data_IF_513222553487
#
_entry.id   IF_513222553487
#
_cell.length_a   1.000
_cell.length_b   1.000
_cell.length_c   1.000
_cell.angle_alpha   90.00
_cell.angle_beta   90.00
_cell.angle_gamma   90.00
#
_symmetry.space_group_name_H-M   'P 1'
#
loop_
_entity.id
_entity.type
_entity.pdbx_description
1 polymer ?
#
# COMPACT_ATOMS: atom_id res chain seq x y z
N UNK A 1 0.91 21.55 -14.60
CA UNK A 1 1.83 20.68 -13.73
C UNK A 1 2.42 21.04 -12.76
N UNK A 2 1.90 20.27 -11.93
CA UNK A 2 2.15 20.26 -9.86
C UNK A 2 3.85 20.38 -10.10
N UNK A 3 4.99 21.19 -9.29
CA UNK A 3 6.24 21.07 -8.21
C UNK A 3 6.16 19.79 -8.26
N UNK A 4 7.61 19.27 -8.76
CA UNK A 4 8.14 17.94 -8.33
C UNK A 4 7.98 17.62 -6.95
N UNK A 5 8.42 18.27 -6.23
CA UNK A 5 8.39 17.79 -4.57
C UNK A 5 7.05 17.55 -4.38
N UNK A 6 5.90 18.22 -4.76
CA UNK A 6 4.66 17.65 -4.47
C UNK A 6 4.43 16.43 -4.76
N UNK A 7 4.75 16.08 -6.10
CA UNK A 7 4.64 14.71 -6.93
C UNK A 7 5.74 13.76 -5.78
N UNK A 8 6.60 14.22 -5.72
CA UNK A 8 7.61 13.42 -4.55
C UNK A 8 6.69 13.43 -3.78
N UNK A 9 6.16 13.99 -2.83
CA UNK A 9 5.27 13.90 -1.51
C UNK A 9 4.00 12.91 -1.45
N UNK A 10 3.72 13.15 -2.61
CA UNK A 10 2.39 12.23 -2.74
C UNK A 10 2.63 10.87 -3.17
N UNK A 11 3.56 10.41 -4.10
CA UNK A 11 3.87 9.49 -4.21
C UNK A 11 4.43 8.85 -2.54
N UNK A 12 5.48 9.32 -2.07
CA UNK A 12 6.33 9.21 -0.98
C UNK A 12 4.65 8.75 0.06
N UNK A 13 4.05 9.34 0.45
CA UNK A 13 2.60 9.29 1.11
C UNK A 13 1.99 8.15 0.64
N UNK A 14 1.90 7.87 -0.71
CA UNK A 14 1.31 6.45 -1.36
C UNK A 14 1.84 5.10 -0.78
N UNK A 15 3.02 5.34 -0.47
CA UNK A 15 4.17 4.25 -0.27
C UNK A 15 4.32 3.77 1.06
N UNK A 16 4.49 5.18 1.86
CA UNK A 16 4.71 5.69 3.64
C UNK A 16 3.63 5.37 4.27
N UNK A 17 3.38 3.97 4.54
CA UNK A 17 2.06 2.88 5.21
C UNK A 17 2.87 2.47 6.71
N UNK A 18 1.85 1.37 7.23
CA UNK A 18 2.45 0.79 7.98
C UNK A 18 3.37 -0.82 7.31
N UNK A 19 2.99 -1.39 6.61
CA UNK A 19 3.45 -1.80 5.57
C UNK A 19 5.37 -1.53 5.59
N UNK A 20 5.93 -0.80 5.34
CA UNK A 20 7.57 -0.57 4.97
C UNK A 20 7.94 -0.55 6.96
N UNK A 21 7.15 0.15 7.66
CA UNK A 21 7.62 0.26 9.00
C UNK A 21 7.81 -0.87 10.23
N UNK A 22 6.32 -1.83 9.68
CA UNK A 22 6.32 -2.88 10.33
C UNK A 22 7.12 -4.24 9.83
N UNK A 23 7.12 -4.19 8.66
CA UNK A 23 7.74 -5.03 7.39
C UNK A 23 9.04 -5.11 8.11
N UNK A 24 9.50 -3.69 8.21
CA UNK A 24 11.48 -3.31 8.28
C UNK A 24 11.70 -4.08 9.66
N UNK A 25 10.85 -3.68 10.46
CA UNK A 25 11.14 -4.31 11.81
C UNK A 25 10.50 -5.57 12.05
N UNK A 26 10.20 -6.20 11.73
CA UNK A 26 9.72 -7.45 11.81
C UNK A 26 10.65 -8.81 10.62
N UNK A 27 11.43 -7.60 9.68
CA UNK A 27 12.35 -8.41 8.98
C UNK A 27 13.98 -8.29 10.07
N UNK A 28 13.71 -7.10 10.87
CA UNK A 28 15.39 -6.95 11.50
C UNK A 28 15.14 -8.09 12.52
N UNK A 29 14.17 -8.57 12.89
CA UNK A 29 14.06 -9.81 14.05
C UNK A 29 14.45 -11.16 12.98
N UNK A 30 15.01 -11.23 12.06
CA UNK A 30 15.71 -12.32 11.57
C UNK A 30 17.36 -12.18 11.52
N UNK A 31 17.84 -10.99 12.14
CA UNK A 31 19.46 -10.66 12.28
C UNK A 31 19.78 -9.61 10.89
N UNK A 32 21.06 -9.35 11.18
CA UNK A 32 21.67 -8.23 10.03
C UNK A 32 21.43 -9.09 8.57
N UNK A 33 21.77 -10.01 8.26
CA UNK A 33 21.58 -10.76 6.83
C UNK A 33 19.89 -9.55 6.08
N UNK A 34 19.24 -9.42 7.16
CA UNK A 34 17.52 -9.38 6.73
C UNK A 34 17.37 -7.58 6.07
N UNK A 35 18.49 -6.88 6.87
CA UNK A 35 18.66 -5.37 6.12
C UNK A 35 19.47 -5.41 5.13
N UNK A 36 20.42 -6.58 4.35
CA UNK A 36 20.81 -6.28 2.88
C UNK A 36 20.21 -6.82 2.29
N UNK A 37 18.75 -7.47 2.92
CA UNK A 37 17.79 -8.13 1.35
C UNK A 37 17.02 -7.18 1.77
N UNK A 38 16.42 -6.27 2.96
CA UNK A 38 15.41 -5.03 2.53
C UNK A 38 16.29 -3.77 1.68
N UNK A 39 17.42 -3.18 1.89
CA UNK A 39 17.81 -2.84 0.78
C UNK A 39 18.14 -3.39 -0.56
N UNK A 40 18.52 -4.32 -0.70
CA UNK A 40 18.56 -5.20 -2.01
C UNK A 40 17.48 -5.79 -2.84
N UNK A 41 16.49 -6.34 -2.39
CA UNK A 41 15.17 -6.37 -2.67
C UNK A 41 14.31 -4.95 -2.91
N UNK A 42 14.19 -3.63 -1.85
CA UNK A 42 14.02 -2.33 -2.29
C UNK A 42 14.13 -2.31 -3.65
N UNK A 43 15.64 -2.36 -4.13
CA UNK A 43 16.14 -1.73 -5.17
C UNK A 43 15.99 -2.91 -6.61
N UNK A 44 16.19 -3.81 -6.42
CA UNK A 44 15.77 -5.28 -7.33
C UNK A 44 14.75 -5.14 -7.55
N UNK A 45 13.82 -5.45 -6.68
CA UNK A 45 12.33 -6.47 -6.29
C UNK A 45 11.35 -4.99 -6.69
N UNK A 46 10.82 -3.96 -5.75
CA UNK A 46 10.52 -2.82 -5.66
C UNK A 46 10.41 -1.62 -6.62
N UNK A 47 11.94 -1.25 -6.76
CA UNK A 47 12.37 0.35 -7.75
C UNK A 47 12.02 0.04 -8.86
N UNK A 48 12.61 -1.32 -9.26
CA UNK A 48 12.21 -1.97 -10.84
C UNK A 48 11.10 -1.92 -11.11
N UNK A 49 10.32 -2.85 -10.29
CA UNK A 49 8.68 -3.28 -10.75
C UNK A 49 7.90 -2.02 -10.81
N UNK A 50 8.36 -0.53 -9.98
CA UNK A 50 7.85 0.59 -10.29
C UNK A 50 7.65 1.30 -10.94
N UNK A 51 9.29 1.16 -11.83
CA UNK A 51 9.09 1.49 -13.03
C UNK A 51 9.07 0.90 -14.10
N UNK A 52 8.81 -0.06 -13.88
CA UNK A 52 8.22 -0.61 -15.39
C UNK A 52 7.07 -0.38 -15.41
N UNK A 53 6.19 -0.57 -14.04
CA UNK A 53 4.89 -0.77 -14.21
C UNK A 53 4.14 0.77 -14.54
N UNK A 54 5.25 1.82 -14.17
CA UNK A 54 4.91 2.98 -14.52
C UNK A 54 5.16 3.69 -16.35
N UNK A 55 6.22 2.98 -16.37
CA UNK A 55 6.92 3.27 -17.83
C UNK A 55 5.72 2.79 -18.83
N UNK A 56 4.98 1.48 -18.44
CA UNK A 56 4.31 0.67 -19.03
C UNK A 56 2.72 1.63 -19.04
N UNK A 57 2.15 2.16 -18.18
CA UNK A 57 1.32 2.37 -18.02
C UNK A 57 1.30 4.25 -18.88
N UNK A 58 2.07 4.66 -18.42
CA UNK A 58 2.89 6.10 -19.55
C UNK A 58 2.26 5.76 -20.96
N UNK A 59 3.65 4.62 -21.35
CA UNK A 59 3.15 4.10 -23.07
C UNK A 59 1.76 4.05 -23.56
N UNK A 60 0.97 3.61 -22.75
CA UNK A 60 -0.50 3.36 -23.08
C UNK A 60 -1.49 4.37 -22.36
N UNK A 61 -1.09 5.93 -22.28
CA UNK A 61 -1.94 7.00 -22.28
C UNK A 61 -2.19 6.99 -20.85
N UNK A 62 -1.69 6.55 -19.75
CA UNK A 62 -2.44 6.32 -18.16
C UNK A 62 -2.84 5.13 -18.01
N UNK A 63 -3.11 4.13 -18.64
CA UNK A 63 -4.15 3.12 -18.48
C UNK A 63 -3.54 2.34 -17.15
N UNK A 64 -4.59 1.64 -16.68
CA UNK A 64 -4.36 1.30 -15.39
C UNK A 64 -3.87 -0.21 -15.38
N UNK A 65 -3.31 -1.09 -15.09
CA UNK A 65 -2.12 -2.08 -14.76
C UNK A 65 -3.25 -2.92 -15.21
N UNK A 66 -4.42 -3.57 -14.76
CA UNK A 66 -5.55 -4.64 -15.30
C UNK A 66 -6.06 -4.64 -16.52
N UNK A 67 -5.95 -2.97 -17.41
CA UNK A 67 -6.23 -2.74 -18.59
C UNK A 67 -5.27 -2.98 -19.73
N UNK A 68 -3.83 -2.74 -19.58
CA UNK A 68 -3.05 -3.35 -20.41
C UNK A 68 -2.52 -4.78 -19.91
N UNK A 69 -2.26 -4.80 -19.16
CA UNK A 69 -2.70 -6.61 -18.63
C UNK A 69 -3.84 -7.35 -20.16
N UNK A 70 -5.27 -6.91 -20.12
CA UNK A 70 -6.33 -7.43 -20.50
C UNK A 70 -5.70 -7.39 -21.82
N UNK A 71 -5.40 -6.01 -22.64
CA UNK A 71 -5.07 -5.69 -23.67
C UNK A 71 -4.14 -6.71 -24.52
N UNK A 72 -2.97 -7.17 -23.66
CA UNK A 72 -1.74 -8.08 -24.25
C UNK A 72 -2.18 -9.28 -23.88
N UNK A 73 -2.96 -9.65 -22.55
CA UNK A 73 -3.69 -11.21 -22.35
C UNK A 73 -4.58 -11.79 -22.44
N UNK A 74 -5.69 -10.81 -22.98
CA UNK A 74 -7.28 -11.16 -23.34
C UNK A 74 -8.30 -11.00 -22.16
N UNK A 75 -9.35 -11.04 -22.55
CA UNK A 75 -10.35 -10.75 -21.71
C UNK A 75 -10.64 -11.14 -20.41
N UNK A 76 -10.15 -12.72 -20.64
CA UNK A 76 -10.35 -13.80 -19.46
C UNK A 76 -9.35 -12.95 -18.32
N UNK A 77 -7.69 -12.79 -18.34
CA UNK A 77 -6.89 -12.68 -17.75
C UNK A 77 -7.25 -11.32 -17.18
N UNK A 78 -8.09 -10.31 -18.06
CA UNK A 78 -8.57 -9.18 -17.75
C UNK A 78 -9.28 -8.90 -16.45
N UNK A 79 -10.30 -9.86 -16.36
CA UNK A 79 -11.57 -10.27 -15.52
C UNK A 79 -10.71 -10.75 -14.11
N UNK A 80 -9.95 -11.56 -13.97
CA UNK A 80 -9.19 -12.38 -13.02
C UNK A 80 -8.45 -11.31 -12.40
N UNK A 81 -7.63 -10.32 -13.04
CA UNK A 81 -6.55 -9.18 -12.45
C UNK A 81 -7.65 -8.06 -12.15
N UNK A 82 -8.67 -7.67 -12.37
CA UNK A 82 -9.91 -6.76 -11.76
C UNK A 82 -10.67 -7.40 -10.05
N UNK A 83 -10.66 -8.68 -10.33
CA UNK A 83 -11.31 -9.34 -9.34
C UNK A 83 -10.05 -9.36 -8.21
N UNK A 84 -8.93 -9.64 -8.94
CA UNK A 84 -7.91 -9.59 -7.37
C UNK A 84 -7.65 -8.30 -7.02
N UNK A 85 -7.91 -7.21 -8.16
CA UNK A 85 -7.07 -6.02 -7.61
C UNK A 85 -8.42 -5.15 -6.75
N UNK A 86 -9.47 -5.55 -6.91
CA UNK A 86 -10.65 -5.43 -5.78
C UNK A 86 -10.38 -5.86 -4.58
N UNK A 87 -10.11 -7.69 -4.38
CA UNK A 87 -10.05 -7.97 -2.95
C UNK A 87 -8.52 -7.32 -2.26
N UNK A 88 -7.88 -7.20 -3.32
CA UNK A 88 -6.53 -6.58 -2.93
C UNK A 88 -6.63 -5.29 -2.26
N UNK A 89 -7.51 -4.12 -2.33
CA UNK A 89 -7.98 -2.89 -2.38
C UNK A 89 -8.87 -3.24 -0.64
N UNK A 90 -9.66 -3.90 -0.57
CA UNK A 90 -10.06 -4.10 0.21
C UNK A 90 -9.36 -4.69 1.40
N UNK A 91 -8.37 -5.75 1.02
CA UNK A 91 -7.82 -5.80 2.46
C UNK A 91 -6.41 -4.97 2.64
N UNK A 92 -5.87 -4.37 1.76
CA UNK A 92 -5.44 -3.02 1.98
C UNK A 92 -5.93 -2.07 2.75
N UNK A 93 -7.02 -1.65 2.56
CA UNK A 93 -7.90 -1.05 3.38
C UNK A 93 -8.36 -1.35 5.07
N UNK A 94 -9.04 -2.67 5.02
CA UNK A 94 -8.88 -3.42 6.75
C UNK A 94 -7.42 -3.34 7.04
N UNK A 95 -5.92 -3.65 6.51
CA UNK A 95 -5.29 -3.35 7.21
C UNK A 95 -4.87 -1.92 7.57
N UNK A 96 -5.13 -0.80 6.71
CA UNK A 96 -4.84 1.03 7.09
C UNK A 96 -5.62 1.12 8.45
N UNK A 97 -7.08 0.13 8.54
CA UNK A 97 -7.83 0.63 9.62
C UNK A 97 -7.18 -0.29 11.01
N UNK A 98 -6.68 -1.30 10.63
CA UNK A 98 -7.14 -2.17 11.73
C UNK A 98 -5.33 -1.73 12.41
N UNK A 99 -4.57 -1.70 11.93
CA UNK A 99 -3.20 -1.20 12.13
C UNK A 99 -2.93 0.04 13.26
N UNK A 100 -3.69 1.09 12.79
CA UNK A 100 -3.30 1.98 13.87
C UNK A 100 -4.45 1.94 15.05
N UNK A 101 -5.79 1.52 14.92
CA UNK A 101 -6.31 0.72 15.98
C UNK A 101 -5.70 0.01 16.95
N UNK A 102 -4.87 -1.11 16.54
CA UNK A 102 -4.23 -1.78 17.43
C UNK A 102 -2.64 -1.28 18.05
N UNK A 103 -2.48 -0.19 17.34
CA UNK A 103 -1.36 0.57 17.95
C UNK A 103 -1.55 1.43 19.22
N UNK A 104 -2.74 2.57 18.83
CA UNK A 104 -3.57 2.75 19.77
C UNK A 104 -4.49 2.10 21.05
N UNK A 105 -4.74 0.94 20.91
CA UNK A 105 -4.81 -0.06 21.82
C UNK A 105 -4.19 -0.73 22.70
N UNK A 106 -2.79 -0.75 22.17
CA UNK A 106 -1.56 -1.27 23.00
C UNK A 106 -1.24 0.02 23.95
N UNK A 107 -1.58 1.41 23.54
CA UNK A 107 -0.70 2.37 24.46
C UNK A 107 -2.66 2.89 25.14
N UNK A 108 -3.19 2.33 24.80
CA UNK A 108 -4.54 2.87 26.19
C UNK A 108 -5.01 1.56 26.89
N UNK A 109 -4.40 0.48 27.47
CA UNK A 109 -4.70 -0.65 27.99
C UNK A 109 -5.88 -0.22 29.21
N UNK A 110 -6.04 0.45 29.57
CA UNK A 110 -7.28 0.96 30.81
C UNK A 110 -8.38 1.26 30.92
N UNK A 111 -9.34 0.90 29.60
CA UNK A 111 -10.46 1.74 29.08
C UNK A 111 -11.04 1.24 27.68
N UNK A 112 -10.02 1.41 26.64
CA UNK A 112 -10.60 1.27 25.33
C UNK A 112 -9.79 0.23 24.53
N UNK A 113 -11.17 -0.51 24.16
CA UNK A 113 -10.84 -2.10 23.77
C UNK A 113 -10.35 -1.66 21.89
N UNK A 114 -9.92 -2.49 21.43
CA UNK A 114 -9.56 -2.55 20.33
C UNK A 114 -10.52 -1.90 18.84
N UNK A 115 -12.12 -2.86 19.30
CA UNK A 115 -13.15 -2.97 18.68
C UNK A 115 -13.45 -0.81 18.76
N UNK A 116 -13.40 0.05 19.69
CA UNK A 116 -13.30 1.40 20.01
C UNK A 116 -12.54 1.94 18.96
N UNK A 117 -11.42 1.37 19.15
CA UNK A 117 -10.35 2.71 17.88
C UNK A 117 -10.45 1.76 16.70
N UNK A 118 -10.95 0.64 16.44
CA UNK A 118 -11.35 0.33 14.93
C UNK A 118 -12.55 1.43 14.26
N UNK A 119 -13.21 1.01 15.00
CA UNK A 119 -14.51 2.28 14.51
C UNK A 119 -14.51 3.74 14.84
N UNK A 120 -13.70 3.94 15.41
CA UNK A 120 -12.78 5.40 15.62
C UNK A 120 -12.22 6.02 14.65
N UNK A 121 -11.31 5.09 14.26
CA UNK A 121 -9.98 4.79 12.83
C UNK A 121 -10.79 4.48 11.54
N UNK A 122 -12.03 4.24 11.55
CA UNK A 122 -12.94 3.93 10.17
C UNK A 122 -13.47 5.15 10.09
N UNK A 123 -14.56 5.44 11.13
CA UNK A 123 -15.33 7.13 11.13
C UNK A 123 -14.27 7.85 10.29
N UNK A 124 -12.99 8.48 11.25
CA UNK A 124 -12.37 9.20 10.60
C UNK A 124 -11.98 8.95 9.31
N UNK A 125 -11.66 7.80 8.08
CA UNK A 125 -11.56 7.31 7.04
C UNK A 125 -12.75 7.77 6.54
N UNK A 126 -14.12 7.62 6.81
CA UNK A 126 -14.57 8.30 5.95
C UNK A 126 -14.83 9.46 5.98
N UNK A 127 -14.75 10.24 6.85
CA UNK A 127 -15.15 11.84 6.87
C UNK A 127 -13.64 12.15 6.19
N UNK A 128 -12.47 11.63 6.37
CA UNK A 128 -11.06 12.27 5.79
C UNK A 128 -11.52 11.78 3.75
N UNK A 129 -12.13 10.72 3.83
CA UNK A 129 -12.56 10.42 2.24
C UNK A 129 -13.75 11.81 1.83
N UNK A 130 -14.47 12.10 2.52
CA UNK A 130 -15.39 12.88 1.90
C UNK A 130 -15.07 14.65 2.11
N UNK A 131 -13.83 14.67 2.49
CA UNK A 131 -13.42 15.89 2.58
C UNK A 131 -12.41 16.11 1.47
#
# INVERSE_FOLDING_TARGET
PLPTWKIFMIQFLNIAGLGPIFGAIMGAKFGTSSYLWIVLGSIFAGAVHDYFSGMLSMRHGGESLPEIIGRYLGLTTKQIMRGFTVILMILVGSVFVAGPAGLLAKLTPQGLDATFWIIVVFVYYILATLL
#
